data_IF_524583576170
#
_entry.id   IF_524583576170
#
_cell.length_a   1.000
_cell.length_b   1.000
_cell.length_c   1.000
_cell.angle_alpha   90.00
_cell.angle_beta   90.00
_cell.angle_gamma   90.00
#
_symmetry.space_group_name_H-M   'P 1'
#
loop_
_entity.id
_entity.type
_entity.pdbx_description
1 polymer ?
#
# COMPACT_ATOMS: atom_id res chain seq x y z
N UNK A 1 -11.68 -7.65 23.14
CA UNK A 1 -9.88 -7.83 23.10
C UNK A 1 -8.92 -6.17 22.20
N UNK A 2 -8.02 -6.22 22.94
CA UNK A 2 -7.52 -4.67 22.50
C UNK A 2 -6.12 -4.98 21.99
N UNK A 3 -6.53 -5.08 20.75
CA UNK A 3 -5.32 -4.88 19.81
C UNK A 3 -4.91 -3.67 18.97
N UNK A 4 -3.40 -3.49 19.21
CA UNK A 4 -2.97 -1.93 18.74
C UNK A 4 -2.73 -1.86 17.30
N UNK A 5 -3.44 -1.53 16.26
CA UNK A 5 -3.25 -1.27 15.05
C UNK A 5 -2.37 -0.33 14.11
N UNK A 6 -1.64 -0.37 13.87
CA UNK A 6 -1.05 0.71 12.91
C UNK A 6 -0.91 0.25 12.00
N UNK A 7 -0.50 1.68 11.24
CA UNK A 7 -0.05 2.26 9.69
C UNK A 7 1.17 2.60 9.62
N UNK A 8 1.96 1.75 8.85
CA UNK A 8 3.58 2.32 8.76
C UNK A 8 3.64 2.39 7.76
N UNK A 9 4.71 3.85 7.14
CA UNK A 9 5.09 3.95 5.91
C UNK A 9 6.68 3.93 5.91
N UNK A 10 7.48 3.16 4.75
CA UNK A 10 8.53 3.24 4.88
C UNK A 10 9.23 2.34 3.32
N UNK A 11 10.38 1.85 3.68
CA UNK A 11 11.06 0.49 2.60
C UNK A 11 11.79 -0.41 2.95
N UNK A 12 11.39 -1.41 1.82
CA UNK A 12 11.66 -2.59 2.24
C UNK A 12 13.05 -2.92 2.50
N UNK A 13 13.42 -2.99 3.57
CA UNK A 13 15.26 -3.13 4.36
C UNK A 13 15.68 -4.71 3.52
N UNK A 14 15.60 -4.97 3.66
CA UNK A 14 15.80 -6.34 3.59
C UNK A 14 14.35 -7.38 2.56
N UNK A 15 15.16 -8.39 1.84
CA UNK A 15 13.95 -9.04 0.84
C UNK A 15 13.02 -10.12 1.18
N UNK A 16 12.37 -9.60 1.16
CA UNK A 16 10.85 -10.76 1.70
C UNK A 16 11.21 -12.08 1.80
N UNK A 17 11.36 -13.12 2.41
CA UNK A 17 11.74 -14.54 2.71
C UNK A 17 10.50 -15.12 2.83
N UNK A 18 10.03 -15.83 2.45
CA UNK A 18 9.28 -17.06 2.09
C UNK A 18 9.44 -18.37 3.21
N UNK A 19 8.49 -18.78 4.06
CA UNK A 19 8.70 -19.72 4.54
C UNK A 19 7.54 -20.31 4.67
N UNK A 20 7.04 -22.20 5.00
CA UNK A 20 5.93 -22.57 5.14
C UNK A 20 6.55 -23.22 6.39
N UNK A 21 4.97 -22.86 7.44
CA UNK A 21 5.28 -23.29 8.65
C UNK A 21 4.37 -25.34 8.72
N UNK A 22 5.01 -25.70 9.68
CA UNK A 22 4.78 -27.44 9.90
C UNK A 22 3.24 -27.39 9.60
N UNK A 23 2.90 -26.76 9.53
CA UNK A 23 0.91 -26.93 9.18
C UNK A 23 0.81 -26.91 7.49
N UNK A 24 2.00 -26.40 6.54
CA UNK A 24 1.87 -26.25 5.17
C UNK A 24 1.26 -24.60 5.25
N UNK A 25 1.54 -23.70 5.87
CA UNK A 25 1.01 -22.54 5.59
C UNK A 25 2.09 -21.75 4.92
N UNK A 26 1.93 -20.89 4.22
CA UNK A 26 3.09 -20.09 3.63
C UNK A 26 2.91 -18.58 4.44
N UNK A 27 4.06 -18.29 4.64
CA UNK A 27 4.70 -16.92 5.89
C UNK A 27 5.72 -16.26 4.95
N UNK A 28 5.23 -15.32 4.58
CA UNK A 28 6.67 -14.59 4.39
C UNK A 28 6.97 -13.61 5.21
N UNK A 29 8.22 -12.97 6.16
CA UNK A 29 8.65 -11.84 6.76
C UNK A 29 9.67 -10.95 5.63
N UNK A 30 10.00 -9.70 5.95
CA UNK A 30 10.81 -8.78 5.38
C UNK A 30 10.74 -7.54 6.42
N UNK A 31 12.01 -7.28 6.35
CA UNK A 31 11.96 -5.83 7.26
C UNK A 31 11.30 -4.90 6.38
N UNK A 32 10.92 -3.76 7.48
CA UNK A 32 10.64 -2.52 7.10
C UNK A 32 11.40 -1.41 7.49
N UNK A 33 11.99 -0.22 6.95
CA UNK A 33 12.58 0.62 7.56
C UNK A 33 12.04 1.96 7.69
N UNK A 34 11.26 2.67 8.52
CA UNK A 34 10.39 3.28 8.78
C UNK A 34 11.86 4.79 9.01
N UNK A 35 12.09 6.35 8.44
CA UNK A 35 12.74 6.77 8.70
C UNK A 35 11.69 8.21 9.17
N UNK A 36 11.74 8.79 10.13
CA UNK A 36 10.75 10.13 9.75
C UNK A 36 11.82 10.81 9.46
N UNK A 37 11.14 12.14 8.80
CA UNK A 37 12.22 13.21 7.79
C UNK A 37 11.25 14.80 8.94
N UNK A 38 11.75 15.31 9.14
CA UNK A 38 12.20 16.49 9.86
C UNK A 38 12.66 17.66 9.37
N UNK A 39 11.98 18.64 9.35
CA UNK A 39 12.39 20.19 8.53
C UNK A 39 13.55 20.54 9.62
N UNK A 40 14.60 20.97 9.67
CA UNK A 40 15.39 21.63 10.20
C UNK A 40 15.45 22.88 9.64
N UNK A 41 14.70 24.01 10.46
CA UNK A 41 14.73 25.42 10.38
C UNK A 41 16.30 26.13 9.96
N UNK A 42 17.08 25.84 10.69
CA UNK A 42 18.62 26.48 10.91
C UNK A 42 19.32 26.12 9.39
N UNK A 43 19.13 25.04 8.99
CA UNK A 43 19.63 24.56 7.84
C UNK A 43 18.75 24.52 6.50
N UNK A 44 17.27 25.10 6.81
CA UNK A 44 16.53 25.66 5.94
C UNK A 44 15.98 24.10 5.03
N UNK A 45 16.44 22.83 5.50
CA UNK A 45 16.20 21.78 5.03
C UNK A 45 15.27 20.54 5.42
N UNK A 46 15.07 19.36 4.73
CA UNK A 46 14.66 18.78 5.74
C UNK A 46 15.72 17.58 5.53
N UNK A 47 16.01 16.70 7.47
CA UNK A 47 16.84 16.03 7.16
C UNK A 47 16.29 14.58 7.82
N UNK A 48 16.69 13.41 7.55
CA UNK A 48 16.47 12.72 7.93
C UNK A 48 16.37 12.16 9.83
N UNK A 49 15.56 11.37 10.12
CA UNK A 49 15.42 11.36 12.12
C UNK A 49 16.32 10.16 11.77
N UNK A 50 15.45 9.49 13.16
CA UNK A 50 15.87 7.99 13.59
C UNK A 50 15.02 7.17 12.74
N UNK A 51 15.71 6.01 12.64
CA UNK A 51 15.11 5.05 11.62
C UNK A 51 14.89 3.62 12.46
N UNK A 52 13.32 3.70 12.68
CA UNK A 52 12.43 2.47 12.88
C UNK A 52 12.54 1.10 12.49
N UNK A 53 12.96 -0.15 12.60
CA UNK A 53 12.77 -1.57 11.82
C UNK A 53 11.91 -1.81 12.62
N UNK A 54 10.83 -2.50 11.63
CA UNK A 54 9.56 -3.21 12.21
C UNK A 54 10.14 -4.85 11.21
N UNK A 55 9.71 -5.73 12.09
CA UNK A 55 9.74 -6.66 11.04
C UNK A 55 8.42 -6.94 10.82
N UNK A 56 7.52 -7.19 9.52
CA UNK A 56 6.22 -7.96 8.44
C UNK A 56 5.91 -9.15 8.70
N UNK A 57 5.09 -9.24 9.30
CA UNK A 57 4.91 -10.71 8.75
C UNK A 57 3.82 -10.79 7.86
N UNK A 58 3.30 -11.67 7.09
CA UNK A 58 2.21 -11.66 6.04
C UNK A 58 2.34 -12.94 5.70
N UNK A 59 0.94 -13.55 6.00
CA UNK A 59 0.28 -15.44 5.80
C UNK A 59 -0.78 -15.65 4.57
N UNK A 60 -0.57 -17.01 4.46
CA UNK A 60 -1.43 -17.13 3.03
C UNK A 60 -1.29 -16.57 2.01
N UNK A 61 -2.61 -16.30 1.50
CA UNK A 61 -2.61 -15.21 0.20
C UNK A 61 -1.67 -14.23 -0.14
N UNK A 62 -2.11 -13.27 1.06
CA UNK A 62 -0.86 -12.26 1.37
C UNK A 62 0.49 -12.51 1.14
N UNK A 63 1.00 -13.82 1.63
CA UNK A 63 2.24 -13.99 1.35
C UNK A 63 2.94 -14.71 0.06
N UNK A 64 1.76 -14.97 -0.50
CA UNK A 64 1.96 -16.05 -1.92
C UNK A 64 2.04 -14.41 -3.02
N UNK A 65 1.26 -13.14 -2.65
CA UNK A 65 1.18 -12.45 -3.67
C UNK A 65 2.35 -11.25 -3.22
N UNK A 66 2.83 -11.19 -2.11
CA UNK A 66 3.75 -10.61 -1.89
C UNK A 66 5.27 -10.76 -2.51
N UNK A 67 5.85 -12.21 -2.12
CA UNK A 67 7.06 -12.77 -2.66
C UNK A 67 7.19 -11.76 -4.26
N UNK A 68 6.14 -12.31 -5.36
CA UNK A 68 5.87 -12.08 -6.85
C UNK A 68 5.94 -10.22 -6.56
N UNK A 69 5.47 -9.55 -5.62
CA UNK A 69 5.47 -7.65 -5.55
C UNK A 69 5.98 -7.26 -5.35
N UNK A 70 6.80 -7.54 -4.26
CA UNK A 70 7.63 -6.65 -3.82
C UNK A 70 9.29 -7.11 -3.41
N UNK A 71 9.97 -5.75 -4.07
CA UNK A 71 11.72 -5.99 -3.73
C UNK A 71 12.02 -4.88 -2.66
N UNK A 72 13.59 -5.57 -2.09
CA UNK A 72 14.16 -4.60 -0.95
C UNK A 72 14.17 -3.19 -1.96
N UNK A 73 14.14 -2.39 -1.43
CA UNK A 73 14.41 -1.07 -1.91
C UNK A 73 12.83 0.01 -1.58
N UNK A 74 11.85 -1.06 -2.19
CA UNK A 74 10.43 -0.42 -2.37
C UNK A 74 9.78 0.15 -1.29
N UNK A 75 9.68 1.40 -1.81
CA UNK A 75 8.63 2.07 -0.60
C UNK A 75 7.14 1.28 -0.84
N UNK A 76 6.79 0.86 0.99
CA UNK A 76 5.56 0.46 1.30
C UNK A 76 4.57 1.04 2.00
N UNK A 77 2.90 1.31 2.41
CA UNK A 77 2.76 1.07 3.06
C UNK A 77 2.15 -0.48 3.87
N UNK A 78 2.58 -0.73 5.11
CA UNK A 78 2.26 -1.72 5.74
C UNK A 78 0.61 -1.12 7.00
N UNK A 79 -0.49 -1.67 6.96
CA UNK A 79 -1.31 -1.83 7.56
C UNK A 79 -1.38 -3.56 8.82
N UNK A 80 -1.46 -3.53 9.93
CA UNK A 80 -1.50 -4.39 10.59
C UNK A 80 -1.63 -4.19 12.12
N UNK A 81 -1.62 -5.28 12.51
CA UNK A 81 -1.36 -5.96 14.34
C UNK A 81 -0.13 -5.90 14.44
N UNK A 82 0.26 -4.57 15.55
CA UNK A 82 1.55 -4.45 16.01
C UNK A 82 1.53 -5.20 17.02
N UNK A 83 3.23 -6.52 17.03
CA UNK A 83 3.22 -7.25 18.39
C UNK A 83 4.88 -7.40 18.61
N UNK A 84 5.11 -7.74 20.10
CA UNK A 84 6.25 -7.64 20.70
C UNK A 84 6.89 -8.92 19.87
N UNK A 85 7.88 -8.62 18.70
CA UNK A 85 8.29 -9.61 18.45
C UNK A 85 9.86 -9.74 19.01
N UNK A 86 10.70 -9.40 20.02
CA UNK A 86 11.41 -9.42 21.19
C UNK A 86 11.85 -10.76 20.78
N UNK A 87 13.35 -11.06 20.84
CA UNK A 87 13.76 -12.23 21.14
C UNK A 87 14.66 -12.34 22.02
N UNK A 88 15.66 -13.28 22.48
CA UNK A 88 16.38 -13.53 23.56
C UNK A 88 17.86 -13.96 22.68
N UNK A 89 18.74 -13.77 22.76
CA UNK A 89 20.10 -14.11 22.56
C UNK A 89 21.50 -14.15 23.22
N UNK A 90 21.68 -15.42 23.54
CA UNK A 90 22.79 -15.16 24.94
C UNK A 90 22.44 -14.60 25.70
N UNK A 91 21.28 -14.76 26.57
CA UNK A 91 20.65 -13.81 27.74
C UNK A 91 20.50 -12.74 27.50
N UNK A 92 20.53 -12.23 26.35
CA UNK A 92 19.81 -10.68 26.21
C UNK A 92 18.84 -10.48 25.65
N UNK A 93 17.88 -10.20 25.85
CA UNK A 93 16.58 -9.22 25.20
C UNK A 93 16.98 -8.35 24.36
N UNK A 94 16.34 -8.60 23.10
CA UNK A 94 16.71 -7.62 21.84
C UNK A 94 15.24 -7.49 21.67
N UNK A 95 14.56 -6.08 22.31
CA UNK A 95 13.23 -5.85 21.62
C UNK A 95 12.99 -5.47 19.86
N UNK A 96 12.23 -5.93 19.25
CA UNK A 96 12.09 -5.85 18.10
C UNK A 96 10.28 -5.97 17.70
N UNK A 97 10.15 -4.59 17.39
CA UNK A 97 8.66 -4.51 16.55
C UNK A 97 8.21 -5.32 15.36
N UNK A 98 7.19 -6.15 15.55
CA UNK A 98 6.59 -6.77 14.45
C UNK A 98 5.35 -6.29 14.69
N UNK A 99 4.95 -6.73 13.35
CA UNK A 99 3.64 -6.09 12.56
C UNK A 99 2.99 -7.15 11.92
N UNK A 100 1.70 -7.95 12.27
CA UNK A 100 1.44 -8.95 11.44
C UNK A 100 0.15 -8.15 10.62
N UNK A 101 0.71 -8.51 9.33
CA UNK A 101 0.01 -7.55 8.45
C UNK A 101 -1.35 -7.64 7.81
N UNK A 102 -2.12 -7.16 7.54
CA UNK A 102 -3.62 -7.62 7.74
C UNK A 102 -3.62 -6.91 5.59
N UNK A 103 -3.16 -6.09 5.89
CA UNK A 103 -3.20 -5.23 4.65
C UNK A 103 -1.59 -4.32 4.19
N UNK A 104 -0.95 -4.40 2.60
CA UNK A 104 -0.09 -4.03 2.82
C UNK A 104 0.18 -3.50 1.07
N UNK A 105 0.39 -2.46 0.45
CA UNK A 105 0.94 -2.25 -0.90
C UNK A 105 1.95 -0.71 -1.51
N UNK A 106 2.24 -0.84 -2.30
CA UNK A 106 3.70 0.35 -2.97
C UNK A 106 3.07 1.85 -2.09
N UNK A 107 3.94 2.33 -1.95
CA UNK A 107 3.59 3.65 -2.06
C UNK A 107 3.70 4.31 -3.24
N UNK A 108 2.78 4.98 -3.30
CA UNK A 108 2.41 5.16 -5.30
C UNK A 108 2.93 6.72 -5.45
N UNK A 109 3.27 7.68 -3.78
CA UNK A 109 3.59 8.80 -4.02
C UNK A 109 5.09 8.50 -4.43
N UNK A 110 5.93 7.54 -4.54
CA UNK A 110 7.78 7.85 -5.37
C UNK A 110 7.44 6.88 -6.44
N UNK A 111 6.14 6.34 -7.05
CA UNK A 111 6.66 5.49 -8.36
C UNK A 111 5.32 5.24 -8.83
N UNK A 112 5.16 4.10 -9.73
CA UNK A 112 4.11 3.40 -9.97
C UNK A 112 3.92 1.99 -10.19
N UNK A 113 3.10 1.59 -9.76
CA UNK A 113 2.49 0.60 -8.85
C UNK A 113 1.68 -0.08 -10.12
N UNK A 114 1.63 -1.33 -10.70
CA UNK A 114 1.03 -1.91 -12.04
C UNK A 114 -0.13 -3.29 -11.08
N UNK A 115 -1.09 -3.32 -11.16
CA UNK A 115 -2.26 -4.18 -10.32
C UNK A 115 -1.89 -5.80 -11.59
N UNK A 116 -1.73 -6.92 -10.91
CA UNK A 116 -2.41 -7.89 -11.88
C UNK A 116 -3.47 -8.61 -10.31
N UNK A 117 -4.37 -9.41 -11.04
CA UNK A 117 -5.41 -9.86 -10.15
C UNK A 117 -4.80 -11.43 -10.23
N UNK A 118 -4.71 -11.97 -8.65
CA UNK A 118 -4.18 -13.01 -8.47
C UNK A 118 -4.88 -13.86 -9.15
N UNK A 119 -5.36 -15.05 -10.18
CA UNK A 119 -5.59 -16.56 -10.33
C UNK A 119 -5.85 -17.00 -9.44
N UNK A 120 -6.78 -17.46 -8.72
CA UNK A 120 -7.39 -18.21 -7.66
C UNK A 120 -7.19 -19.72 -8.29
N UNK A 121 -6.08 -20.04 -7.92
CA UNK A 121 -5.44 -21.23 -8.86
C UNK A 121 -6.09 -22.07 -7.20
N UNK A 122 -7.34 -23.12 -6.85
CA UNK A 122 -7.57 -23.48 -6.12
C UNK A 122 -8.78 -23.93 -5.14
N UNK A 123 -9.44 -24.88 -6.46
CA UNK A 123 -10.70 -25.59 -6.23
C UNK A 123 -12.19 -24.79 -5.46
N UNK A 124 -12.82 -24.41 -6.34
CA UNK A 124 -14.46 -24.19 -6.25
C UNK A 124 -14.74 -23.22 -6.83
N UNK A 125 -16.06 -23.98 -7.99
CA UNK A 125 -16.87 -24.11 -8.42
C UNK A 125 -16.82 -22.66 -9.83
N UNK A 126 -17.32 -23.12 -10.89
CA UNK A 126 -17.05 -22.50 -12.06
C UNK A 126 -18.36 -20.78 -11.41
N UNK A 127 -17.61 -20.01 -11.60
CA UNK A 127 -18.92 -18.31 -11.28
C UNK A 127 -19.93 -18.89 -12.33
N UNK A 128 -21.21 -18.89 -11.96
CA UNK A 128 -22.54 -18.86 -12.89
C UNK A 128 -22.12 -17.77 -14.36
N UNK A 129 -22.46 -18.74 -15.46
CA UNK A 129 -22.25 -18.18 -16.39
C UNK A 129 -23.06 -16.94 -16.77
N UNK A 130 -23.20 -15.86 -16.70
CA UNK A 130 -24.61 -15.11 -16.61
C UNK A 130 -23.70 -14.24 -17.85
N UNK A 131 -24.59 -15.09 -18.89
CA UNK A 131 -24.57 -14.78 -20.28
C UNK A 131 -26.34 -13.48 -19.95
N UNK A 132 -25.98 -12.85 -19.42
CA UNK A 132 -27.38 -11.88 -19.41
C UNK A 132 -26.36 -10.68 -20.32
N UNK A 133 -26.98 -10.60 -21.50
CA UNK A 133 -27.38 -9.51 -22.14
C UNK A 133 -27.41 -8.38 -21.33
N UNK A 134 -25.81 -7.36 -21.60
CA UNK A 134 -25.28 -5.66 -21.30
C UNK A 134 -26.02 -5.01 -22.61
N UNK A 135 -27.36 -5.46 -23.03
CA UNK A 135 -27.68 -4.61 -23.93
C UNK A 135 -28.63 -3.55 -23.99
N UNK A 136 -28.07 -2.32 -23.31
CA UNK A 136 -28.71 -0.87 -22.18
C UNK A 136 -28.51 -0.22 -21.65
N UNK A 137 -27.34 -0.06 -21.81
CA UNK A 137 -26.92 1.64 -21.07
C UNK A 137 -26.70 2.29 -22.54
N UNK A 138 -27.93 2.75 -23.01
CA UNK A 138 -28.11 4.17 -24.07
C UNK A 138 -27.36 5.17 -23.18
N UNK A 139 -26.62 5.76 -23.66
CA UNK A 139 -26.16 7.35 -24.06
C UNK A 139 -26.37 7.82 -23.17
N UNK A 140 -26.51 8.31 -21.67
CA UNK A 140 -27.12 9.62 -21.20
C UNK A 140 -26.41 11.11 -21.77
N UNK A 141 -27.35 11.54 -22.61
CA UNK A 141 -27.12 12.52 -23.45
C UNK A 141 -26.93 14.08 -22.39
N UNK A 142 -25.87 14.62 -22.34
CA UNK A 142 -26.04 15.94 -21.29
C UNK A 142 -27.17 16.67 -21.70
N UNK A 143 -27.72 17.68 -21.40
CA UNK A 143 -28.59 18.33 -22.11
C UNK A 143 -27.94 19.44 -22.42
N UNK A 144 -27.92 20.20 -23.59
CA UNK A 144 -27.58 21.31 -24.48
C UNK A 144 -27.60 22.26 -23.45
N UNK A 145 -27.00 23.44 -23.00
CA UNK A 145 -26.97 24.40 -22.42
C UNK A 145 -27.14 25.98 -23.80
N UNK A 146 -28.04 26.04 -24.72
CA UNK A 146 -28.24 27.15 -25.17
C UNK A 146 -28.68 28.39 -24.22
N UNK A 147 -27.64 29.45 -24.41
CA UNK A 147 -28.12 30.53 -23.59
C UNK A 147 -27.18 31.72 -24.57
N UNK A 148 -28.10 31.78 -25.53
CA UNK A 148 -27.89 32.98 -26.28
C UNK A 148 -27.04 34.21 -25.85
N UNK A 149 -26.49 34.86 -26.76
CA UNK A 149 -25.50 36.38 -26.85
C UNK A 149 -26.40 37.44 -26.28
N UNK A 150 -25.25 38.03 -25.49
CA UNK A 150 -25.24 40.03 -26.03
C UNK A 150 -24.04 40.20 -25.78
N UNK A 151 -23.96 40.73 -27.36
CA UNK A 151 -22.60 41.90 -27.54
C UNK A 151 -22.90 43.49 -26.92
N UNK A 152 -22.11 43.24 -26.23
CA UNK A 152 -21.71 44.54 -25.40
C UNK A 152 -20.46 44.80 -26.10
N UNK A 153 -19.70 45.41 -27.35
CA UNK A 153 -18.81 46.54 -27.65
C UNK A 153 -18.95 47.47 -26.65
N UNK A 154 -17.31 48.14 -26.04
CA UNK A 154 -16.86 49.26 -25.67
C UNK A 154 -15.51 48.86 -25.75
N UNK A 155 -15.51 50.07 -27.00
CA UNK A 155 -14.02 50.54 -27.44
C UNK A 155 -13.66 51.60 -26.74
N UNK A 156 -12.13 51.76 -26.73
CA UNK A 156 -11.08 52.58 -25.53
C UNK A 156 -11.45 53.73 -25.75
N UNK A 157 -10.94 54.72 -24.44
CA UNK A 157 -10.77 55.82 -24.18
C UNK A 157 -9.63 56.00 -23.61
N UNK A 158 -8.72 57.15 -24.48
CA UNK A 158 -6.92 57.52 -23.97
C UNK A 158 -7.14 59.11 -23.52
N UNK A 159 -6.76 58.84 -22.07
CA UNK A 159 -6.30 60.08 -21.67
C UNK A 159 -5.19 59.70 -20.37
#
# INVERSE_FOLDING_TARGET
MNETIITVVGNVAREPNLRVTNNGTRVVDFRLASTERRYDRALGGWRDGETVFYTVTCWRNVAENLIDSVEKGQPMVVHGRLRDGSYEKEGQRYPVFAIEAYALGHDISRGVSKFTKASVSGGRGEPPTDDGELSGLSAVRSPDNEASGEDVSLSPSAA
#
